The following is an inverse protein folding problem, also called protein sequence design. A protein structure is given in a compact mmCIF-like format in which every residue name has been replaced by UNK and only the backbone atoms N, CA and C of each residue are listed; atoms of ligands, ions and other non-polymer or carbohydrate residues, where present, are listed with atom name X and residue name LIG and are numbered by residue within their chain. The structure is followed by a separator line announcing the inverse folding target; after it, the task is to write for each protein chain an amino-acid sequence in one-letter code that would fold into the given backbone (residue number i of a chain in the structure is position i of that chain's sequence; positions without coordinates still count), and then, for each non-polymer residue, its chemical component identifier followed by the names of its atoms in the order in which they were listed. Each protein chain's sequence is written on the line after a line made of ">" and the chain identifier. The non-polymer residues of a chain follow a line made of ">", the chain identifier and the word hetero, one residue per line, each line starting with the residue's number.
data_IF_788167329592
#
_entry.id   IF_788167329592
#
_cell.length_a   1.000
_cell.length_b   1.000
_cell.length_c   1.000
_cell.angle_alpha   90.00
_cell.angle_beta   90.00
_cell.angle_gamma   90.00
#
_symmetry.space_group_name_H-M   'P 1'
#
loop_
_entity.id
_entity.type
_entity.pdbx_description
1 polymer ?
#
# COMPACT_ATOMS: atom_id res chain seq x y z
N UNK A 1 5.74 9.54 -39.06
CA UNK A 1 6.51 9.73 -39.93
C UNK A 1 7.30 7.94 -40.08
N UNK A 2 7.51 7.70 -41.39
CA UNK A 2 8.03 6.09 -41.19
C UNK A 2 9.50 6.30 -42.31
N UNK A 3 10.51 6.30 -41.59
CA UNK A 3 11.81 6.16 -42.27
C UNK A 3 11.79 5.07 -43.29
N UNK A 4 12.06 5.12 -44.58
CA UNK A 4 12.77 4.17 -45.31
C UNK A 4 13.61 3.42 -45.34
N UNK A 5 13.89 2.30 -45.89
CA UNK A 5 15.15 1.62 -45.59
C UNK A 5 16.49 2.03 -45.88
N UNK A 6 16.13 2.94 -46.81
CA UNK A 6 17.42 3.68 -47.83
C UNK A 6 17.53 4.96 -47.26
N UNK A 7 16.53 5.67 -46.17
CA UNK A 7 17.25 7.22 -45.87
C UNK A 7 18.08 6.86 -44.80
N UNK A 8 18.55 8.22 -44.55
CA UNK A 8 20.34 8.25 -43.62
C UNK A 8 19.49 8.04 -42.06
N UNK A 9 20.24 7.31 -41.34
CA UNK A 9 19.83 6.84 -40.64
C UNK A 9 20.17 7.91 -39.20
N UNK A 10 18.75 8.06 -38.48
CA UNK A 10 18.07 8.60 -37.61
C UNK A 10 19.66 8.70 -36.17
N UNK A 11 20.40 7.77 -36.23
CA UNK A 11 21.44 7.97 -35.27
C UNK A 11 22.15 8.74 -35.18
N UNK A 12 22.40 9.58 -36.45
CA UNK A 12 23.35 10.57 -36.90
C UNK A 12 25.07 9.55 -37.24
N UNK A 13 24.50 8.75 -37.65
CA UNK A 13 26.02 7.58 -38.31
C UNK A 13 26.10 8.25 -39.43
N UNK A 14 25.40 8.85 -40.38
CA UNK A 14 25.52 8.93 -42.18
C UNK A 14 25.42 7.98 -42.93
N UNK A 15 25.27 6.96 -42.66
CA UNK A 15 25.06 5.89 -43.39
C UNK A 15 23.17 5.84 -43.73
N UNK A 16 22.84 4.61 -44.72
CA UNK A 16 21.57 4.25 -44.88
C UNK A 16 20.85 3.94 -43.57
N UNK A 17 19.85 3.58 -43.63
CA UNK A 17 19.25 3.38 -42.47
C UNK A 17 18.97 1.61 -42.51
N UNK A 18 19.01 1.08 -43.57
CA UNK A 18 19.24 -0.66 -43.62
C UNK A 18 20.31 -1.34 -43.26
N UNK A 19 21.44 -0.26 -43.48
CA UNK A 19 22.84 -0.61 -42.92
C UNK A 19 23.59 -0.15 -41.68
N UNK A 20 22.74 0.31 -40.85
CA UNK A 20 23.51 0.88 -39.84
C UNK A 20 22.29 0.35 -38.33
N UNK A 21 21.21 1.10 -38.64
CA UNK A 21 20.22 0.44 -37.40
C UNK A 21 19.30 -0.26 -37.54
N UNK A 22 18.55 -1.04 -38.65
CA UNK A 22 17.81 -1.28 -39.28
C UNK A 22 17.96 -3.16 -38.78
N UNK A 23 19.23 -4.11 -39.46
CA UNK A 23 19.86 -4.77 -38.60
C UNK A 23 20.03 -4.92 -37.58
N UNK A 24 20.12 -3.85 -36.54
CA UNK A 24 20.44 -3.74 -35.14
C UNK A 24 18.97 -3.73 -34.12
N UNK A 25 18.34 -3.32 -34.85
CA UNK A 25 16.70 -3.69 -33.99
C UNK A 25 16.20 -5.14 -34.60
N UNK A 26 16.84 -5.89 -35.67
CA UNK A 26 16.15 -6.97 -35.99
C UNK A 26 17.40 -8.07 -34.92
N UNK A 27 18.56 -7.14 -34.17
CA UNK A 27 19.69 -8.10 -33.48
C UNK A 27 18.95 -8.59 -32.11
N UNK A 28 18.38 -7.36 -31.64
CA UNK A 28 17.78 -7.05 -30.11
C UNK A 28 16.81 -8.83 -30.10
N UNK A 29 16.94 -10.06 -29.26
CA UNK A 29 16.73 -11.30 -29.15
C UNK A 29 14.99 -10.79 -28.52
N UNK A 30 13.90 -11.51 -28.97
CA UNK A 30 12.42 -11.29 -28.58
C UNK A 30 12.69 -11.35 -26.83
N UNK A 31 13.22 -11.86 -26.04
CA UNK A 31 13.68 -12.22 -25.00
C UNK A 31 14.04 -11.18 -24.10
N UNK A 32 14.93 -9.97 -24.58
CA UNK A 32 15.05 -8.50 -23.76
C UNK A 32 13.90 -7.85 -23.73
N UNK A 33 13.08 -7.79 -24.70
CA UNK A 33 11.57 -6.88 -24.37
C UNK A 33 11.12 -7.62 -22.96
N UNK A 34 11.01 -8.67 -23.15
CA UNK A 34 10.09 -9.59 -22.70
C UNK A 34 10.48 -9.51 -20.79
N UNK A 35 11.57 -9.58 -21.08
CA UNK A 35 12.52 -9.55 -19.27
C UNK A 35 11.91 -8.13 -18.95
N UNK A 36 12.51 -6.95 -19.73
CA UNK A 36 11.58 -5.92 -19.32
C UNK A 36 10.26 -5.38 -18.76
N UNK A 37 9.46 -5.96 -19.78
CA UNK A 37 8.06 -5.80 -19.22
C UNK A 37 7.86 -6.56 -18.00
N UNK A 38 8.48 -7.73 -17.62
CA UNK A 38 8.75 -8.62 -16.39
C UNK A 38 9.01 -7.83 -15.13
N UNK A 39 10.24 -6.82 -15.57
CA UNK A 39 10.53 -6.05 -14.52
C UNK A 39 10.05 -5.08 -14.44
N UNK A 40 9.12 -4.60 -15.18
CA UNK A 40 8.38 -3.54 -14.79
C UNK A 40 6.90 -4.01 -14.32
N UNK A 41 6.49 -5.11 -14.67
CA UNK A 41 5.26 -6.20 -14.14
C UNK A 41 5.56 -5.71 -12.27
N UNK A 42 6.53 -6.73 -12.69
CA UNK A 42 6.98 -6.83 -10.95
C UNK A 42 7.05 -5.76 -10.08
N UNK A 43 7.77 -4.66 -10.79
CA UNK A 43 7.72 -3.35 -9.67
C UNK A 43 6.50 -2.91 -9.32
N UNK A 44 5.56 -2.97 -10.35
CA UNK A 44 3.98 -2.23 -10.09
C UNK A 44 3.59 -3.39 -8.76
N UNK A 45 3.64 -4.98 -9.07
CA UNK A 45 3.39 -5.48 -8.21
C UNK A 45 3.78 -5.18 -6.47
N UNK A 46 5.18 -4.89 -6.93
CA UNK A 46 5.63 -4.24 -5.14
C UNK A 46 4.69 -3.02 -4.82
N UNK A 47 4.69 -2.39 -5.97
CA UNK A 47 4.18 -1.02 -5.20
C UNK A 47 2.75 -0.91 -4.61
N UNK A 48 2.03 -2.13 -5.51
CA UNK A 48 0.73 -2.68 -5.47
C UNK A 48 0.39 -2.57 -3.80
N UNK A 49 1.60 -3.92 -3.79
CA UNK A 49 1.55 -4.39 -2.03
C UNK A 49 2.19 -3.25 -0.81
N UNK A 50 3.68 -3.12 -1.65
CA UNK A 50 4.12 -2.00 -0.44
C UNK A 50 3.85 -0.72 -0.59
N UNK A 51 3.00 0.05 -1.16
CA UNK A 51 3.20 1.51 -1.70
C UNK A 51 4.42 1.91 -2.47
N UNK A 52 4.45 3.12 -2.26
CA UNK A 52 5.53 3.74 -2.61
C UNK A 52 6.82 4.07 -2.42
N UNK A 53 6.92 3.83 -0.77
CA UNK A 53 8.18 4.05 -0.01
C UNK A 53 8.86 2.76 -0.89
N UNK A 54 10.47 2.83 0.38
CA UNK A 54 11.20 1.90 0.01
C UNK A 54 10.74 0.50 -0.30
N UNK A 55 10.89 -0.44 -1.20
CA UNK A 55 10.24 -1.70 -0.81
C UNK A 55 11.02 -2.64 0.43
N UNK A 56 10.35 -3.40 0.80
CA UNK A 56 10.75 -4.29 1.74
C UNK A 56 11.83 -5.23 0.77
N UNK A 57 13.50 -4.79 1.70
CA UNK A 57 14.90 -5.66 1.26
C UNK A 57 15.24 -6.78 1.95
N UNK A 58 14.81 -7.88 1.44
CA UNK A 58 14.89 -9.18 2.15
C UNK A 58 15.61 -9.77 1.32
N UNK A 59 16.52 -11.25 2.21
CA UNK A 59 17.07 -12.17 1.10
C UNK A 59 17.08 -13.49 2.17
N UNK A 60 16.85 -14.62 1.54
CA UNK A 60 16.99 -15.97 2.29
C UNK A 60 18.26 -16.68 2.01
N UNK A 61 19.24 -16.82 3.23
CA UNK A 61 20.17 -17.53 2.70
C UNK A 61 20.94 -18.50 3.92
N UNK A 62 20.96 -19.94 3.95
CA UNK A 62 21.67 -21.21 4.65
C UNK A 62 20.51 -21.63 5.60
N UNK A 63 19.01 -20.79 5.74
CA UNK A 63 17.88 -21.25 6.66
C UNK A 63 17.70 -19.72 6.82
N UNK A 64 18.48 -18.68 7.04
CA UNK A 64 18.23 -17.57 7.31
C UNK A 64 17.51 -16.46 6.79
N UNK A 65 16.84 -15.72 7.09
CA UNK A 65 15.55 -14.94 6.71
C UNK A 65 16.59 -13.54 7.29
N UNK A 66 17.14 -12.58 6.22
CA UNK A 66 17.60 -11.17 6.53
C UNK A 66 16.75 -10.31 6.17
N UNK A 67 16.37 -9.14 6.71
CA UNK A 67 15.89 -7.95 6.71
C UNK A 67 16.27 -6.66 6.91
N UNK A 68 16.78 -5.92 5.79
CA UNK A 68 16.87 -4.41 6.20
C UNK A 68 16.22 -3.55 6.66
N UNK A 69 16.56 -3.31 7.48
CA UNK A 69 15.45 -2.01 8.17
C UNK A 69 16.76 -0.52 8.32
N UNK A 70 16.57 0.24 6.79
CA UNK A 70 17.22 1.96 6.87
C UNK A 70 19.04 1.21 6.88
N UNK A 71 19.73 1.03 7.81
CA UNK A 71 21.15 1.08 7.86
C UNK A 71 21.25 -0.14 8.99
N UNK A 72 20.60 -1.00 9.24
CA UNK A 72 20.27 -2.23 10.16
C UNK A 72 19.72 -3.73 9.60
N UNK A 73 20.80 -4.81 9.50
CA UNK A 73 20.43 -6.08 9.32
C UNK A 73 19.90 -7.00 10.55
N UNK A 74 18.81 -6.97 10.42
CA UNK A 74 17.99 -7.96 10.96
C UNK A 74 17.98 -9.48 10.59
N UNK A 75 17.83 -10.71 11.09
CA UNK A 75 18.01 -12.08 10.77
C UNK A 75 17.43 -12.95 11.79
N UNK A 76 16.56 -13.82 11.03
CA UNK A 76 16.17 -15.07 12.20
C UNK A 76 16.02 -16.32 11.18
N UNK A 77 15.81 -17.27 11.93
CA UNK A 77 15.67 -18.82 11.07
C UNK A 77 13.90 -18.75 10.96
N UNK A 78 13.30 -17.76 11.72
CA UNK A 78 12.19 -18.51 12.23
C UNK A 78 10.84 -17.44 11.38
N UNK A 79 11.38 -16.32 10.93
CA UNK A 79 10.19 -15.60 9.60
C UNK A 79 10.39 -16.36 8.59
N UNK A 80 8.98 -17.35 8.08
CA UNK A 80 8.66 -17.36 6.90
C UNK A 80 8.10 -16.02 6.16
N UNK A 81 7.08 -15.72 7.02
CA UNK A 81 6.11 -14.57 6.27
C UNK A 81 6.93 -13.25 7.14
N UNK A 82 6.46 -12.20 6.52
CA UNK A 82 7.12 -10.43 6.69
C UNK A 82 6.39 -10.09 7.89
N UNK A 83 4.96 -10.84 8.45
CA UNK A 83 4.19 -10.66 9.86
C UNK A 83 4.94 -11.35 10.86
N UNK A 84 6.05 -12.59 10.59
CA UNK A 84 6.62 -13.29 11.54
C UNK A 84 8.04 -12.25 11.76
N UNK A 85 8.22 -11.24 10.14
CA UNK A 85 9.24 -10.48 10.95
C UNK A 85 8.47 -9.28 12.07
N UNK A 86 7.26 -9.11 11.33
CA UNK A 86 6.47 -7.73 12.18
C UNK A 86 6.76 -8.30 13.72
N UNK A 87 6.05 -9.30 14.13
CA UNK A 87 5.61 -9.63 15.42
C UNK A 87 7.09 -9.48 15.91
N UNK A 88 8.38 -9.87 15.64
CA UNK A 88 9.48 -10.00 16.71
C UNK A 88 9.99 -8.58 16.80
N UNK A 89 9.61 -8.03 15.20
CA UNK A 89 10.54 -6.60 15.06
C UNK A 89 9.88 -5.24 15.81
N UNK A 90 8.84 -5.22 16.67
CA UNK A 90 8.60 -4.20 17.60
C UNK A 90 9.03 -4.45 18.54
N UNK A 91 9.08 -5.89 19.16
CA UNK A 91 9.93 -6.26 20.48
C UNK A 91 11.55 -5.88 20.81
N UNK A 92 12.07 -5.57 19.14
CA UNK A 92 13.06 -5.32 19.26
C UNK A 92 13.36 -3.93 19.13
N UNK A 93 12.61 -3.06 18.66
CA UNK A 93 12.33 -1.51 18.71
C UNK A 93 12.26 -0.76 20.59
N UNK A 94 11.27 -1.76 20.66
CA UNK A 94 11.04 -1.26 22.17
C UNK A 94 11.99 -1.92 23.31
N UNK A 95 12.79 -2.82 22.50
CA UNK A 95 13.36 -3.75 23.92
C UNK A 95 13.28 -4.57 24.47
N UNK A 96 13.96 -6.11 24.17
CA UNK A 96 13.50 -7.00 25.10
C UNK A 96 13.41 -6.65 26.81
N UNK A 97 13.85 -6.24 27.44
CA UNK A 97 14.35 -5.57 28.87
C UNK A 97 12.40 -4.76 29.03
N UNK A 98 11.80 -4.14 28.65
CA UNK A 98 10.93 -3.45 28.85
C UNK A 98 9.39 -4.10 28.61
N UNK A 99 9.61 -5.12 26.92
CA UNK A 99 8.56 -5.84 27.19
C UNK A 99 8.01 -6.93 28.52
N UNK A 100 9.62 -7.61 28.59
CA UNK A 100 9.81 -8.06 29.85
C UNK A 100 9.52 -7.83 31.02
N UNK A 101 9.02 -6.70 31.56
CA UNK A 101 8.93 -5.69 32.87
C UNK A 101 7.22 -6.13 32.29
N UNK A 102 7.11 -5.06 31.67
CA UNK A 102 5.82 -5.13 31.22
C UNK A 102 4.67 -6.73 31.81
N UNK A 103 5.16 -7.78 31.41
CA UNK A 103 4.87 -9.44 31.17
C UNK A 103 4.85 -9.50 32.91
N UNK A 104 5.18 -9.16 33.65
CA UNK A 104 5.60 -8.97 35.42
C UNK A 104 4.01 -8.09 35.78
N UNK A 105 3.54 -7.62 35.02
CA UNK A 105 2.43 -6.33 35.81
C UNK A 105 1.19 -6.98 35.43
N UNK A 106 0.01 -7.38 36.50
CA UNK A 106 -1.27 -7.58 36.07
C UNK A 106 -1.80 -7.62 34.64
N UNK A 107 -2.54 -8.11 33.93
CA UNK A 107 -3.26 -7.53 32.78
C UNK A 107 -3.58 -6.46 32.55
N UNK A 108 -4.43 -5.78 33.47
CA UNK A 108 -5.18 -4.52 33.04
C UNK A 108 -3.95 -3.22 33.00
N UNK A 109 -2.95 -3.65 33.92
CA UNK A 109 -1.87 -2.61 34.38
C UNK A 109 -0.62 -2.53 33.25
N UNK A 110 -0.69 -3.60 32.37
CA UNK A 110 0.17 -3.60 31.05
C UNK A 110 -0.14 -2.46 30.19
N UNK A 111 0.84 -2.29 29.45
CA UNK A 111 0.71 -1.26 28.27
C UNK A 111 0.24 -1.50 27.20
N UNK A 112 -0.68 -0.83 26.63
CA UNK A 112 -1.49 -1.75 25.56
C UNK A 112 -0.66 -2.38 24.36
N UNK A 113 0.06 -1.99 23.87
CA UNK A 113 1.52 -3.02 22.86
C UNK A 113 1.56 -4.86 23.72
N UNK A 114 1.47 -4.56 25.25
CA UNK A 114 2.14 -5.78 25.49
C UNK A 114 0.50 -6.65 26.15
N UNK A 115 -0.52 -5.93 26.11
CA UNK A 115 -2.11 -6.27 26.28
C UNK A 115 -2.19 -7.51 24.64
N UNK A 116 -1.91 -6.24 23.52
CA UNK A 116 -2.07 -6.55 22.10
C UNK A 116 -1.27 -7.83 21.65
N UNK A 117 0.13 -7.99 22.47
CA UNK A 117 0.91 -8.98 22.11
C UNK A 117 0.10 -9.92 22.50
N UNK A 118 -0.02 -10.40 23.96
CA UNK A 118 -0.54 -11.85 24.37
C UNK A 118 -1.84 -11.93 23.96
N UNK A 119 -2.62 -11.68 23.56
CA UNK A 119 -3.98 -11.14 22.91
C UNK A 119 -3.77 -12.52 21.46
N UNK A 120 -2.69 -11.58 20.69
CA UNK A 120 -2.53 -11.86 19.52
C UNK A 120 -1.79 -13.28 19.27
N UNK A 121 -0.59 -13.68 20.48
CA UNK A 121 -0.04 -14.87 20.39
C UNK A 121 -0.81 -16.02 21.19
N UNK A 122 -2.08 -15.90 22.06
CA UNK A 122 -2.99 -16.74 22.60
C UNK A 122 -3.79 -16.80 20.84
N UNK A 123 -4.44 -16.09 20.26
CA UNK A 123 -5.04 -16.32 19.29
C UNK A 123 -4.37 -16.79 18.08
N UNK A 124 -2.72 -16.83 17.61
CA UNK A 124 -2.00 -17.64 16.64
C UNK A 124 -2.03 -18.92 17.48
N UNK A 125 -1.09 -18.90 18.36
CA UNK A 125 -1.14 -20.51 19.00
C UNK A 125 -2.72 -21.57 18.76
N UNK A 126 -3.76 -21.37 19.31
CA UNK A 126 -5.17 -21.61 18.72
C UNK A 126 -5.09 -22.30 17.44
N UNK A 127 -4.76 -21.36 16.74
CA UNK A 127 -4.99 -21.71 15.25
C UNK A 127 -3.77 -22.00 14.05
N UNK A 128 -2.59 -22.36 15.35
CA UNK A 128 -1.47 -22.96 14.37
C UNK A 128 -1.94 -24.81 15.01
N UNK A 129 -1.39 -25.20 12.71
CA UNK A 129 -1.56 -26.07 13.00
C UNK A 129 -0.02 -27.28 13.66
N UNK A 130 0.61 -26.86 14.40
CA UNK A 130 2.26 -27.70 14.76
C UNK A 130 2.80 -27.90 14.05
N UNK A 131 2.69 -28.45 12.76
CA UNK A 131 3.68 -29.04 11.70
C UNK A 131 4.54 -27.91 11.07
N UNK A 132 4.48 -26.77 11.19
CA UNK A 132 5.30 -25.36 10.90
C UNK A 132 4.75 -24.72 9.72
N UNK A 133 3.82 -25.93 8.97
CA UNK A 133 3.12 -24.72 8.03
C UNK A 133 2.75 -23.43 8.01
N UNK A 134 2.63 -23.00 6.94
CA UNK A 134 1.96 -20.98 6.73
C UNK A 134 0.93 -21.61 7.55
N UNK A 135 0.17 -21.01 8.67
CA UNK A 135 -1.38 -21.22 7.97
C UNK A 135 -2.13 -19.49 7.95
N UNK A 136 -3.20 -19.14 7.27
CA UNK A 136 -3.87 -18.19 7.02
C UNK A 136 -5.00 -18.24 8.05
N UNK A 137 -5.65 -17.12 8.69
CA UNK A 137 -5.87 -16.96 9.58
C UNK A 137 -6.64 -15.29 9.20
N UNK A 138 -8.02 -15.24 9.99
CA UNK A 138 -8.50 -13.61 9.77
C UNK A 138 -7.45 -12.59 10.79
N UNK A 139 -7.86 -11.71 10.91
CA UNK A 139 -6.98 -10.66 11.67
C UNK A 139 -7.96 -10.05 12.68
N UNK A 140 -7.84 -10.33 13.97
CA UNK A 140 -8.32 -9.92 15.18
C UNK A 140 -7.76 -8.48 15.53
N UNK A 141 -8.82 -7.91 16.26
CA UNK A 141 -8.42 -5.88 16.31
C UNK A 141 -7.35 -6.74 17.24
N UNK A 142 -6.53 -7.28 17.85
CA UNK A 142 -5.49 -7.32 18.73
C UNK A 142 -4.20 -7.22 17.60
N UNK A 143 -4.05 -8.47 16.77
CA UNK A 143 -3.36 -8.68 15.82
C UNK A 143 -3.19 -7.49 14.73
N UNK A 144 -4.29 -6.88 14.14
CA UNK A 144 -4.11 -5.72 13.65
C UNK A 144 -3.58 -4.51 14.31
N UNK A 145 -3.82 -4.23 15.68
CA UNK A 145 -3.34 -3.13 15.79
C UNK A 145 -1.78 -3.50 16.65
N UNK A 146 -1.45 -4.61 16.65
CA UNK A 146 -0.08 -4.86 16.96
C UNK A 146 1.10 -4.77 15.74
N UNK A 147 0.23 -5.57 14.63
CA UNK A 147 1.13 -5.59 13.33
C UNK A 147 1.45 -3.96 12.48
N UNK A 148 0.22 -3.78 13.02
CA UNK A 148 0.11 -2.21 11.98
C UNK A 148 1.31 -0.91 13.10
N UNK A 149 1.34 -0.82 14.15
CA UNK A 149 1.52 -0.59 14.70
C UNK A 149 3.44 -0.52 14.70
N UNK A 150 3.41 -2.14 14.57
CA UNK A 150 5.00 -2.30 13.85
C UNK A 150 5.57 -2.29 12.31
N UNK A 151 4.49 -2.47 11.47
CA UNK A 151 4.68 -2.44 10.19
C UNK A 151 4.99 -0.38 10.02
N UNK A 152 4.08 0.00 10.49
CA UNK A 152 4.38 1.98 11.30
C UNK A 152 6.16 2.23 11.35
N UNK A 153 6.05 1.12 12.58
CA UNK A 153 7.63 1.68 13.07
C UNK A 153 8.77 0.95 12.41
N UNK A 154 8.61 0.17 11.24
CA UNK A 154 9.21 -0.08 9.88
C UNK A 154 9.18 0.47 8.78
N UNK A 155 8.18 1.03 8.35
CA UNK A 155 8.07 2.33 7.50
C UNK A 155 9.16 2.87 7.75
N UNK A 156 8.63 3.74 8.83
CA UNK A 156 9.61 5.17 9.46
C UNK A 156 11.41 4.44 9.63
N UNK A 157 11.30 3.55 9.68
CA UNK A 157 13.35 3.23 10.18
C UNK A 157 13.69 2.80 8.48
N UNK A 158 13.05 2.87 7.94
CA UNK A 158 13.45 2.39 6.64
C UNK A 158 13.64 3.37 5.58
N UNK A 159 12.49 4.00 5.48
CA UNK A 159 12.32 5.18 4.79
C UNK A 159 12.87 6.67 5.29
N UNK A 160 13.12 6.79 6.64
CA UNK A 160 12.98 8.16 6.90
C UNK A 160 14.42 7.72 8.71
N UNK A 161 14.01 8.26 9.61
CA UNK A 161 14.47 7.80 10.94
C UNK A 161 13.45 7.58 11.98
N UNK A 162 13.27 6.90 12.92
CA UNK A 162 12.68 6.48 13.68
C UNK A 162 13.52 6.94 14.99
N UNK A 163 13.01 8.60 15.55
CA UNK A 163 13.32 9.26 16.51
C UNK A 163 13.07 8.42 18.43
N UNK A 164 14.00 8.23 19.11
CA UNK A 164 14.06 7.91 20.34
C UNK A 164 12.98 8.79 20.97
N UNK A 165 12.68 9.86 20.76
CA UNK A 165 11.74 10.41 21.46
C UNK A 165 10.36 9.84 21.11
N UNK A 166 10.34 9.38 19.96
CA UNK A 166 8.99 8.96 19.66
C UNK A 166 8.71 7.76 20.16
N UNK A 167 9.85 6.74 19.87
CA UNK A 167 9.83 5.48 21.28
C UNK A 167 9.49 5.42 22.60
N UNK A 168 9.80 6.49 23.32
CA UNK A 168 9.83 6.80 24.79
C UNK A 168 8.34 7.19 24.82
N UNK A 169 8.00 7.97 24.07
CA UNK A 169 6.01 8.20 24.00
C UNK A 169 5.44 7.22 23.64
N UNK A 170 5.78 6.14 22.76
CA UNK A 170 4.90 5.12 22.65
C UNK A 170 4.93 4.01 23.77
N UNK A 171 6.35 4.36 24.53
CA UNK A 171 5.89 3.53 25.77
C UNK A 171 5.43 3.84 27.38
N UNK A 172 5.14 5.19 26.97
CA UNK A 172 4.23 6.15 27.92
C UNK A 172 2.90 6.13 27.85
N UNK A 173 2.50 5.01 28.50
CA UNK A 173 0.68 4.89 28.54
C UNK A 173 0.23 5.95 27.91
N UNK A 174 0.44 7.33 28.92
CA UNK A 174 -0.38 8.62 28.50
C UNK A 174 -0.13 8.91 27.38
N UNK A 175 0.83 8.61 26.32
CA UNK A 175 1.14 9.30 25.25
C UNK A 175 0.95 8.32 23.93
N UNK A 176 0.84 7.32 24.75
CA UNK A 176 1.25 6.27 23.91
C UNK A 176 0.08 6.37 22.65
N UNK A 177 -1.67 6.64 22.73
CA UNK A 177 -2.57 6.95 21.14
C UNK A 177 -1.81 8.06 20.84
N UNK A 178 -1.64 9.29 21.08
CA UNK A 178 -1.23 10.15 20.14
C UNK A 178 0.02 9.80 18.98
N UNK A 179 1.17 9.63 20.16
CA UNK A 179 2.54 8.59 19.57
C UNK A 179 2.44 7.95 18.19
N UNK A 180 1.26 6.73 18.48
CA UNK A 180 0.80 5.82 17.93
C UNK A 180 0.51 6.32 16.34
N UNK A 181 -0.98 7.03 16.65
CA UNK A 181 -1.60 7.59 15.57
C UNK A 181 -0.51 8.39 14.72
N UNK A 182 0.38 9.22 14.82
CA UNK A 182 1.34 9.83 14.19
C UNK A 182 2.60 8.51 13.71
N UNK A 183 2.90 7.62 14.30
CA UNK A 183 3.22 6.48 13.26
C UNK A 183 2.27 6.20 12.15
N UNK A 184 1.20 6.10 12.04
CA UNK A 184 -0.13 5.67 11.34
C UNK A 184 0.16 6.81 9.94
N UNK A 185 0.12 7.87 10.32
CA UNK A 185 -0.11 9.43 9.48
C UNK A 185 1.16 9.08 8.76
N UNK A 186 2.52 8.70 9.49
CA UNK A 186 3.64 8.98 9.04
C UNK A 186 3.78 7.40 7.65
N UNK A 187 3.55 6.62 8.05
CA UNK A 187 3.06 5.61 7.21
C UNK A 187 2.49 5.62 5.94
N UNK A 188 1.56 6.19 6.34
CA UNK A 188 0.38 6.69 4.92
C UNK A 188 0.94 7.50 3.82
N UNK A 189 2.05 8.29 4.48
CA UNK A 189 2.31 9.47 3.56
C UNK A 189 4.22 9.11 2.76
N UNK A 190 4.30 7.77 3.48
CA UNK A 190 5.30 7.21 2.72
C UNK A 190 4.43 6.03 1.74
N UNK A 191 3.88 5.27 1.93
CA UNK A 191 3.20 4.58 1.36
C UNK A 191 2.60 5.37 0.29
N UNK A 192 1.89 6.48 0.40
CA UNK A 192 2.02 7.36 -1.16
C UNK A 192 2.89 7.90 -1.66
N UNK A 193 4.36 7.98 -1.67
CA UNK A 193 5.41 8.08 -2.12
C UNK A 193 6.03 9.87 -1.71
N UNK A 194 5.57 9.82 -0.51
CA UNK A 194 6.28 11.14 0.19
C UNK A 194 7.42 10.75 0.73
N UNK A 195 8.54 11.84 0.72
CA UNK A 195 9.67 11.87 1.78
C UNK A 195 8.83 12.89 2.86
N UNK A 196 9.57 12.13 4.20
CA UNK A 196 8.93 12.97 5.21
C UNK A 196 10.77 13.82 5.84
N UNK A 197 10.51 14.82 6.32
CA UNK A 197 11.65 15.62 6.96
C UNK A 197 10.93 15.72 8.45
N UNK A 198 11.33 15.41 9.42
CA UNK A 198 10.71 15.18 10.99
C UNK A 198 11.43 16.85 11.47
N UNK A 199 10.51 17.18 12.06
CA UNK A 199 10.56 18.90 12.41
C UNK A 199 11.21 18.68 13.80
N UNK A 200 12.12 19.79 13.94
CA UNK A 200 13.22 19.25 15.54
C UNK A 200 12.21 19.86 16.50
N UNK A 201 11.60 18.98 17.33
CA UNK A 201 10.70 18.98 18.66
C UNK A 201 11.49 19.67 19.68
N UNK A 202 12.94 20.43 19.88
CA UNK A 202 13.60 20.32 20.85
C UNK A 202 13.27 22.21 20.79
N UNK A 203 12.92 22.84 19.64
CA UNK A 203 13.00 24.07 19.70
C UNK A 203 11.40 24.63 20.38
N UNK A 204 11.61 25.03 21.66
CA UNK A 204 10.03 25.56 22.46
C UNK A 204 9.88 26.49 21.80
N UNK A 205 10.56 27.16 21.25
CA UNK A 205 10.01 28.87 20.72
C UNK A 205 8.60 28.85 19.84
N UNK A 206 8.74 27.69 19.08
CA UNK A 206 7.06 27.63 18.44
C UNK A 206 6.39 26.36 18.33
N UNK A 207 5.39 26.52 18.06
CA UNK A 207 4.80 25.32 17.76
C UNK A 207 4.87 24.58 16.75
N UNK A 208 5.86 23.39 16.20
CA UNK A 208 6.04 22.51 15.18
C UNK A 208 4.24 21.70 14.81
N UNK A 209 4.23 21.40 13.11
CA UNK A 209 3.48 20.14 12.71
C UNK A 209 4.04 18.98 13.25
N UNK A 210 4.20 17.99 13.21
CA UNK A 210 4.35 16.38 13.70
C UNK A 210 5.84 16.49 12.33
N UNK A 211 5.64 16.55 11.16
CA UNK A 211 6.35 16.63 10.25
C UNK A 211 6.35 17.71 8.65
N UNK A 212 7.15 17.76 8.43
CA UNK A 212 6.93 18.57 6.57
C UNK A 212 7.05 17.26 5.65
N UNK A 213 6.01 16.69 5.05
CA UNK A 213 5.67 15.76 4.39
C UNK A 213 6.25 16.67 2.60
N UNK A 214 6.84 16.05 1.76
CA UNK A 214 7.65 16.12 0.08
C UNK A 214 7.13 15.31 -1.08
N UNK A 215 5.89 15.59 -1.56
CA UNK A 215 5.61 14.90 -2.68
C UNK A 215 6.82 14.36 -3.68
N UNK A 216 7.35 12.98 -4.20
CA UNK A 216 8.33 12.96 -4.77
C UNK A 216 7.80 13.51 -6.43
N UNK A 217 6.18 13.60 -6.49
CA UNK A 217 6.13 13.30 -7.86
C UNK A 217 5.76 14.90 -8.20
N UNK A 218 5.05 15.68 -7.16
CA UNK A 218 5.46 16.59 -7.51
C UNK A 218 6.33 18.00 -6.77
N UNK A 219 7.39 17.38 -6.36
CA UNK A 219 8.14 18.32 -5.25
C UNK A 219 7.15 19.10 -4.18
N UNK A 220 6.20 19.49 -3.82
CA UNK A 220 5.38 20.19 -2.93
C UNK A 220 5.34 19.56 -1.58
N UNK A 221 5.36 21.05 -0.95
CA UNK A 221 5.71 20.45 0.32
C UNK A 221 4.54 20.56 1.52
N UNK A 222 4.57 19.79 2.22
CA UNK A 222 3.00 20.06 2.99
C UNK A 222 3.57 19.84 4.73
N UNK A 223 2.78 20.82 5.34
CA UNK A 223 2.91 20.29 6.71
C UNK A 223 1.91 20.04 7.50
N UNK A 224 2.32 18.43 7.95
CA UNK A 224 1.32 17.26 8.33
C UNK A 224 1.33 17.41 10.21
N UNK A 225 0.11 17.49 10.47
CA UNK A 225 -0.29 17.11 11.48
C UNK A 225 -1.60 15.84 11.98
N UNK A 226 -0.83 15.71 12.92
CA UNK A 226 -1.55 13.94 13.32
C UNK A 226 -2.72 14.46 14.88
N UNK A 227 -3.89 13.97 15.13
CA UNK A 227 -4.32 14.44 16.24
C UNK A 227 -5.35 12.55 16.59
N UNK A 228 -5.74 12.60 17.68
CA UNK A 228 -5.90 11.17 18.04
C UNK A 228 -6.74 11.83 19.40
N UNK A 229 -8.70 11.19 18.89
CA UNK A 229 -9.15 10.82 19.76
C UNK A 229 -8.65 10.16 20.86
N UNK A 230 -9.11 10.33 22.29
CA UNK A 230 -9.10 9.39 23.44
C UNK A 230 -10.50 7.98 23.42
N UNK A 231 -10.46 7.30 23.56
CA UNK A 231 -11.36 6.34 23.56
C UNK A 231 -12.17 6.30 24.55
N UNK A 232 -13.48 6.10 24.51
CA UNK A 232 -15.14 6.26 24.97
C UNK A 232 -15.77 7.58 24.82
N UNK A 233 -15.22 8.47 23.95
CA UNK A 233 -15.95 9.55 23.50
C UNK A 233 -16.76 9.19 22.43
N UNK A 234 -18.10 9.09 23.08
CA UNK A 234 -19.50 8.26 22.14
C UNK A 234 -20.45 9.96 21.26
N UNK A 235 -19.49 10.64 20.96
CA UNK A 235 -19.87 11.76 20.18
C UNK A 235 -18.78 12.40 18.37
N UNK A 236 -19.08 12.75 18.00
CA UNK A 236 -18.74 13.33 16.62
C UNK A 236 -17.67 14.19 16.62
N UNK A 237 -17.72 15.19 17.61
CA UNK A 237 -16.74 16.26 17.68
C UNK A 237 -15.75 16.04 17.63
N UNK A 238 -15.39 17.22 16.66
CA UNK A 238 -14.11 17.04 16.20
C UNK A 238 -13.47 18.46 16.02
N UNK A 239 -14.15 19.34 17.11
CA UNK A 239 -13.78 21.00 16.55
C UNK A 239 -12.09 20.91 17.59
N UNK A 240 -12.27 20.03 18.66
CA UNK A 240 -10.59 20.75 19.56
C UNK A 240 -9.55 19.89 19.03
N UNK A 241 -9.66 19.20 18.52
CA UNK A 241 -8.94 18.40 17.60
C UNK A 241 -8.01 19.18 16.44
N UNK A 242 -9.29 19.90 15.58
CA UNK A 242 -9.32 20.68 14.69
C UNK A 242 -8.18 22.10 15.22
N UNK A 243 -9.22 22.73 16.06
CA UNK A 243 -8.38 23.91 16.91
C UNK A 243 -7.16 23.60 17.26
N UNK A 244 -6.66 22.32 18.01
CA UNK A 244 -5.25 22.32 18.12
C UNK A 244 -4.20 21.75 16.86
N UNK A 245 -4.53 21.46 16.08
CA UNK A 245 -3.84 21.66 14.56
C UNK A 245 -3.52 22.51 14.28
N UNK A 246 -5.03 23.13 13.93
CA UNK A 246 -5.27 24.87 12.93
C UNK A 246 -3.96 25.25 14.17
N UNK A 247 -4.12 25.77 15.07
CA UNK A 247 -3.01 26.87 15.88
C UNK A 247 -1.68 26.61 16.02
N UNK A 248 -1.13 25.01 15.39
CA UNK A 248 0.10 24.69 15.00
C UNK A 248 1.35 25.54 14.10
N UNK A 249 2.06 26.30 14.00
CA UNK A 249 2.66 26.89 13.02
C UNK A 249 3.29 25.69 11.86
N UNK A 250 2.42 26.35 10.47
CA UNK A 250 2.37 25.42 9.61
C UNK A 250 3.36 26.45 8.64
N UNK A 251 4.83 25.86 7.97
CA UNK A 251 5.35 26.67 6.70
C UNK A 251 5.10 26.68 5.32
N UNK A 252 4.16 25.46 5.40
CA UNK A 252 3.38 24.89 4.01
C UNK A 252 2.18 24.63 4.32
N UNK A 253 1.30 24.12 2.68
CA UNK A 253 0.32 23.66 2.95
C UNK A 253 -0.60 22.66 4.25
N UNK A 254 -1.33 23.01 4.78
CA UNK A 254 -2.09 22.31 5.68
C UNK A 254 -2.34 21.07 5.57
N UNK A 255 -1.76 19.67 5.88
CA UNK A 255 -2.54 18.53 5.76
C UNK A 255 -2.82 17.80 7.29
N UNK A 256 -4.22 17.65 8.20
CA UNK A 256 -4.48 17.04 9.50
C UNK A 256 -5.45 16.14 9.23
N UNK A 257 -4.34 15.14 10.10
CA UNK A 257 -4.95 13.67 10.08
C UNK A 257 -5.87 13.71 11.87
N UNK A 258 -7.32 13.16 11.40
CA UNK A 258 -7.88 13.74 12.80
C UNK A 258 -8.26 11.93 13.25
N UNK A 259 -7.75 11.12 14.17
CA UNK A 259 -8.74 9.78 14.49
C UNK A 259 -9.72 10.15 14.84
N UNK A 260 -10.89 9.61 14.88
CA UNK A 260 -11.96 10.29 15.89
C UNK A 260 -12.14 9.36 16.91
N UNK A 261 -11.85 7.98 16.54
CA UNK A 261 -12.21 6.70 17.40
C UNK A 261 -13.61 6.68 17.98
N UNK A 262 -14.54 6.40 16.93
CA UNK A 262 -15.90 5.81 17.63
C UNK A 262 -16.15 4.60 16.97
N UNK A 263 -17.52 4.07 17.86
CA UNK A 263 -18.20 2.87 17.20
C UNK A 263 -19.37 3.48 16.18
N UNK A 264 -19.63 2.63 14.96
CA UNK A 264 -20.71 3.18 14.20
C UNK A 264 -20.06 3.97 13.07
N UNK A 265 -19.02 4.53 13.07
CA UNK A 265 -18.40 5.35 12.21
C UNK A 265 -18.61 5.72 11.05
N UNK A 266 -19.06 4.86 10.27
CA UNK A 266 -19.62 4.89 9.08
C UNK A 266 -21.19 5.88 9.30
N UNK A 267 -21.85 5.37 10.18
CA UNK A 267 -23.26 5.98 10.15
C UNK A 267 -23.21 7.87 10.59
N UNK A 268 -21.99 8.01 11.49
CA UNK A 268 -21.82 8.91 11.92
C UNK A 268 -21.02 10.16 10.80
N UNK A 269 -20.55 9.79 9.62
CA UNK A 269 -20.11 10.48 8.49
C UNK A 269 -20.66 11.48 8.09
N UNK A 270 -22.15 11.68 8.16
CA UNK A 270 -22.64 12.96 7.78
C UNK A 270 -22.81 14.21 8.62
N UNK A 271 -23.17 12.94 9.75
CA UNK A 271 -22.91 14.53 11.07
C UNK A 271 -21.70 15.30 11.70
N UNK A 272 -20.52 14.52 11.20
CA UNK A 272 -18.77 14.98 11.07
C UNK A 272 -18.56 15.82 10.06
N UNK A 273 -19.10 15.61 9.00
CA UNK A 273 -18.93 16.51 7.68
C UNK A 273 -19.71 17.57 7.87
N UNK A 274 -21.15 17.97 8.80
CA UNK A 274 -21.75 18.57 9.35
C UNK A 274 -20.89 19.69 10.18
N UNK A 275 -20.60 19.40 11.15
CA UNK A 275 -19.74 19.92 12.08
C UNK A 275 -18.19 20.37 11.81
N UNK A 276 -17.64 19.62 10.48
CA UNK A 276 -16.73 20.59 9.75
C UNK A 276 -17.46 21.96 8.93
N UNK A 277 -18.07 21.48 8.26
CA UNK A 277 -18.81 22.68 7.43
C UNK A 277 -19.31 23.81 8.59
N UNK A 278 -19.41 23.59 9.37
CA UNK A 278 -20.01 24.62 10.80
C UNK A 278 -19.01 25.06 11.64
N UNK A 279 -17.33 23.99 11.32
CA UNK A 279 -16.08 25.11 11.92
C UNK A 279 -15.74 25.32 11.19
N UNK A 280 -15.74 25.17 9.68
CA UNK A 280 -15.65 26.15 9.14
C UNK A 280 -15.94 28.04 8.17
N UNK A 281 -16.95 27.95 8.95
CA UNK A 281 -17.60 29.42 9.36
C UNK A 281 -17.28 29.69 10.63
N UNK A 282 -17.23 29.15 11.62
CA UNK A 282 -16.88 29.74 13.16
C UNK A 282 -15.82 29.42 13.60
N UNK A 283 -14.89 28.58 13.25
CA UNK A 283 -13.48 28.26 13.91
C UNK A 283 -12.59 29.43 13.91
N UNK A 284 -12.43 29.96 14.51
CA UNK A 284 -11.20 31.38 15.14
C UNK A 284 -9.93 30.62 15.52
N UNK A 285 -9.02 30.99 15.32
CA UNK A 285 -7.64 30.93 15.97
C UNK A 285 -6.64 32.52 16.34
N UNK A 286 -6.58 32.55 17.13
CA UNK A 286 -6.47 33.61 17.98
C UNK A 286 -7.28 34.91 17.43
N UNK A 287 -8.36 35.04 17.82
CA UNK A 287 -9.67 36.03 16.79
C UNK A 287 -9.39 36.05 15.37
N UNK A 288 -8.53 35.20 14.59
CA UNK A 288 -8.91 35.75 13.04
C UNK A 288 -9.48 34.47 12.72
N UNK A 289 -10.16 34.68 11.31
CA UNK A 289 -10.16 33.46 10.74
C UNK A 289 -9.38 32.17 10.82
N UNK A 290 -10.00 30.82 11.10
CA UNK A 290 -8.97 29.65 11.03
C UNK A 290 -8.68 29.62 9.76
N UNK A 291 -7.32 28.67 9.03
CA UNK A 291 -6.47 28.84 7.56
C UNK A 291 -7.45 27.72 6.96
N UNK A 292 -7.16 27.23 6.15
CA UNK A 292 -7.38 25.89 5.36
C UNK A 292 -6.42 25.51 5.70
N UNK A 293 -7.27 23.77 5.57
CA UNK A 293 -6.13 22.60 5.07
C UNK A 293 -6.77 21.38 4.46
N UNK A 294 -6.29 20.58 4.29
CA UNK A 294 -6.48 19.14 3.92
C UNK A 294 -6.94 18.24 4.98
N UNK A 295 -8.14 17.85 5.45
CA UNK A 295 -8.62 17.06 6.83
C UNK A 295 -8.95 15.86 6.23
N UNK A 296 -8.21 14.92 6.98
CA UNK A 296 -8.65 13.48 6.65
C UNK A 296 -8.39 12.82 8.31
N UNK A 297 -9.85 12.58 7.86
CA UNK A 297 -10.84 11.83 9.51
C UNK A 297 -10.72 10.87 8.80
N UNK A 298 -9.81 9.70 10.04
CA UNK A 298 -10.39 8.61 9.69
C UNK A 298 -11.06 7.50 11.40
N UNK A 299 -10.94 6.54 11.55
CA UNK A 299 -11.51 5.49 12.71
C UNK A 299 -10.60 4.24 12.44
N UNK A 300 -9.74 3.87 13.81
CA UNK A 300 -9.46 2.91 13.35
C UNK A 300 -10.46 1.59 14.94
N UNK A 301 -11.73 1.12 14.19
CA UNK A 301 -12.04 0.42 15.02
C UNK A 301 -11.39 -1.14 16.12
N UNK A 302 -10.55 -1.08 15.65
CA UNK A 302 -9.58 -2.59 16.08
C UNK A 302 -8.68 -2.34 17.64
N UNK A 303 -9.21 -1.45 18.08
CA UNK A 303 -8.43 -0.77 19.30
C UNK A 303 -9.98 -1.36 20.49
N UNK A 304 -10.92 -1.28 19.74
CA UNK A 304 -12.13 -1.51 20.45
C UNK A 304 -12.21 -3.11 20.73
N UNK A 305 -12.60 -3.74 19.74
CA UNK A 305 -12.81 -5.35 20.35
C UNK A 305 -11.71 -6.64 19.66
N UNK A 306 -10.42 -5.97 21.06
CA UNK A 306 -9.35 -6.86 20.64
C UNK A 306 -9.49 -8.11 20.16
N UNK A 307 -10.29 -8.92 20.48
CA UNK A 307 -10.53 -10.67 20.27
C UNK A 307 -11.60 -10.61 18.96
N UNK A 308 -12.19 -9.75 18.46
CA UNK A 308 -13.19 -10.12 17.55
C UNK A 308 -12.19 -9.86 16.27
N UNK A 309 -12.80 -10.26 15.09
CA UNK A 309 -12.50 -9.95 13.65
C UNK A 309 -12.35 -8.32 13.60
N UNK A 310 -11.39 -8.08 12.83
CA UNK A 310 -10.89 -6.99 12.83
C UNK A 310 -11.85 -6.00 11.94
N UNK A 311 -12.49 -5.36 12.14
CA UNK A 311 -13.13 -4.01 11.39
C UNK A 311 -12.48 -3.85 10.41
N UNK A 312 -12.07 -2.89 8.86
CA UNK A 312 -11.44 -2.61 8.34
C UNK A 312 -11.56 -1.02 8.96
N UNK A 313 -10.22 -0.52 8.50
CA UNK A 313 -10.16 1.30 8.92
C UNK A 313 -11.24 1.96 7.86
N UNK A 314 -11.72 3.03 8.49
CA UNK A 314 -12.63 3.91 7.79
C UNK A 314 -12.62 5.16 8.26
N UNK A 315 -12.38 5.83 7.12
CA UNK A 315 -12.04 7.23 6.85
C UNK A 315 -12.99 7.89 5.72
N UNK A 316 -12.60 9.76 5.95
CA UNK A 316 -12.88 10.27 4.40
C UNK A 316 -11.98 11.79 4.47
N UNK A 317 -11.51 11.72 3.31
CA UNK A 317 -10.75 13.33 3.34
C UNK A 317 -11.82 14.56 2.76
N UNK A 318 -12.01 15.65 3.46
CA UNK A 318 -12.62 16.87 3.15
C UNK A 318 -11.66 18.25 3.68
N UNK A 319 -11.72 18.72 2.69
CA UNK A 319 -11.35 20.57 2.30
C UNK A 319 -11.32 21.20 3.04
N UNK A 320 -10.82 21.58 4.62
CA UNK A 320 -11.64 22.75 5.18
C UNK A 320 -11.19 23.91 4.33
N UNK A 321 -11.94 24.66 4.28
CA UNK A 321 -12.26 26.01 3.43
C UNK A 321 -11.19 25.49 1.83
N UNK A 322 -11.50 24.40 1.49
CA UNK A 322 -10.84 24.21 -0.24
C UNK A 322 -12.00 23.55 -0.75
N UNK A 323 -12.60 24.00 -1.54
CA UNK A 323 -14.11 23.45 -1.91
C UNK A 323 -13.83 22.76 -2.50
N UNK A 324 -13.00 22.67 -3.70
CA UNK A 324 -12.78 21.63 -4.62
C UNK A 324 -12.56 20.56 -4.30
N UNK A 325 -11.99 20.05 -2.83
CA UNK A 325 -11.35 18.85 -2.38
C UNK A 325 -12.62 18.79 -1.30
N UNK A 326 -13.59 19.08 -0.91
CA UNK A 326 -14.72 19.16 0.08
C UNK A 326 -15.55 17.37 -0.24
N UNK A 327 -15.79 16.70 0.67
CA UNK A 327 -16.45 15.24 0.78
C UNK A 327 -17.36 15.06 -0.07
N UNK A 328 -18.04 16.23 0.09
CA UNK A 328 -19.21 16.33 -1.16
C UNK A 328 -19.51 17.34 -2.18
N UNK A 329 -18.48 17.34 -2.38
CA UNK A 329 -18.52 18.77 -3.75
C UNK A 329 -18.88 17.81 -4.95
N UNK A 330 -19.70 18.53 -5.39
CA UNK A 330 -20.47 18.14 -6.90
C UNK A 330 -19.30 19.18 -8.13
N UNK A 331 -19.00 18.34 -9.00
CA UNK A 331 -18.52 19.45 -10.00
C UNK A 331 -19.64 19.40 -10.99
N UNK A 332 -19.94 20.70 -12.10
CA UNK A 332 -20.91 20.40 -12.87
C UNK A 332 -20.47 19.78 -13.92
N UNK A 333 -19.00 19.65 -14.56
CA UNK A 333 -18.31 19.69 -15.90
C UNK A 333 -17.33 18.49 -15.42
N UNK A 334 -16.79 17.92 -16.49
CA UNK A 334 -15.40 16.87 -16.22
C UNK A 334 -14.13 17.61 -16.32
N UNK A 335 -14.40 19.07 -16.65
CA UNK A 335 -12.81 20.05 -16.97
C UNK A 335 -12.31 20.55 -15.83
N UNK A 336 -13.81 21.01 -15.05
CA UNK A 336 -13.52 21.32 -13.65
C UNK A 336 -12.89 19.92 -12.65
N UNK A 337 -13.35 19.10 -12.61
CA UNK A 337 -13.48 17.93 -12.36
C UNK A 337 -11.61 17.58 -12.42
N UNK A 338 -11.12 17.35 -13.67
CA UNK A 338 -9.79 17.60 -14.63
C UNK A 338 -8.71 18.52 -13.90
N UNK A 339 -9.10 19.87 -13.62
CA UNK A 339 -8.54 20.78 -13.00
C UNK A 339 -8.58 20.88 -11.34
N UNK A 340 -9.20 20.55 -11.02
CA UNK A 340 -8.82 20.12 -9.61
C UNK A 340 -8.26 18.67 -9.23
N UNK A 341 -8.36 17.78 -9.84
CA UNK A 341 -7.37 16.54 -9.97
C UNK A 341 -5.87 16.94 -9.89
N UNK A 342 -6.05 17.77 -10.46
CA UNK A 342 -4.41 18.21 -11.42
C UNK A 342 -3.39 19.07 -10.08
N UNK A 343 -4.71 20.33 -9.51
CA UNK A 343 -4.98 21.19 -8.75
C UNK A 343 -4.01 20.39 -7.13
N UNK A 344 -5.37 19.97 -7.05
CA UNK A 344 -5.12 18.39 -5.54
C UNK A 344 -4.38 17.09 -5.87
N UNK A 345 -3.63 16.60 -7.15
CA UNK A 345 -2.95 15.89 -7.22
C UNK A 345 -2.58 15.15 -5.97
N UNK A 346 -1.55 15.73 -5.11
CA UNK A 346 -1.04 14.97 -4.34
C UNK A 346 -2.14 14.54 -2.78
N UNK A 347 -2.69 14.85 -3.18
CA UNK A 347 -4.08 14.57 -2.06
C UNK A 347 -4.81 13.68 -2.40
N UNK A 348 -5.03 13.90 -3.61
CA UNK A 348 -5.93 12.40 -4.47
C UNK A 348 -5.00 11.34 -4.44
N UNK A 349 -3.94 11.60 -5.22
CA UNK A 349 -2.66 10.39 -4.69
C UNK A 349 -2.89 9.71 -3.48
N UNK A 350 -2.71 10.77 -1.95
CA UNK A 350 -3.02 9.71 -0.83
C UNK A 350 -4.58 9.51 -0.74
N UNK A 351 -5.17 9.93 -0.89
CA UNK A 351 -6.30 9.16 -0.58
C UNK A 351 -6.49 7.85 -1.50
N UNK A 352 -5.90 8.03 -2.47
CA UNK A 352 -5.64 6.50 -3.42
C UNK A 352 -5.09 5.64 -2.33
N UNK A 353 -3.94 5.68 -2.21
CA UNK A 353 -2.65 5.32 -1.59
C UNK A 353 -3.50 4.83 -0.28
N UNK A 354 -4.14 5.43 0.82
CA UNK A 354 -4.79 4.93 1.65
C UNK A 354 -6.00 3.70 1.71
N UNK A 355 -6.83 4.34 0.89
CA UNK A 355 -7.23 2.92 -0.20
C UNK A 355 -6.65 1.89 -0.46
N UNK A 356 -5.79 1.74 -1.29
CA UNK A 356 -4.94 0.82 -1.96
C UNK A 356 -3.81 0.28 -1.24
N UNK A 357 -3.53 0.50 -0.43
CA UNK A 357 -1.91 0.13 0.81
C UNK A 357 -3.23 -0.05 2.23
N UNK A 358 -4.16 -0.23 2.77
CA UNK A 358 -4.55 -0.76 3.38
C UNK A 358 -3.93 -1.63 4.37
N UNK A 359 -3.86 -3.00 3.37
CA UNK A 359 -3.22 -4.29 4.11
C UNK A 359 -2.03 -4.36 4.18
N UNK A 360 -1.00 -5.28 5.29
CA UNK A 360 0.12 -5.13 5.62
C UNK A 360 0.16 -6.02 4.65
N UNK A 361 1.82 -6.57 3.85
CA UNK A 361 2.25 -7.30 2.84
C UNK A 361 2.57 -8.65 4.00
N UNK A 362 2.37 -9.96 3.53
CA UNK A 362 2.56 -11.11 4.11
C UNK A 362 4.26 -11.54 3.22
N UNK A 363 4.39 -11.21 2.65
CA UNK A 363 5.19 -11.76 1.54
C UNK A 363 6.95 -10.22 1.87
N UNK A 364 7.61 -11.01 1.05
CA UNK A 364 9.08 -10.09 1.53
C UNK A 364 9.36 -9.67 0.08
N UNK A 365 9.05 -10.54 -0.99
CA UNK A 365 9.45 -9.68 -2.26
C UNK A 365 8.21 -9.30 -3.27
N UNK A 366 6.87 -9.25 -2.94
CA UNK A 366 6.09 -8.01 -3.81
C UNK A 366 5.17 -9.51 -4.46
N UNK A 367 5.20 -10.39 -4.61
CA UNK A 367 4.63 -11.76 -4.88
C UNK A 367 3.04 -12.07 -4.19
N UNK A 368 2.71 -12.44 -4.86
CA UNK A 368 1.09 -12.57 -3.80
C UNK A 368 1.23 -13.77 -3.24
N UNK A 369 0.19 -13.58 -2.28
CA UNK A 369 0.76 -14.58 -0.81
C UNK A 369 -0.05 -16.10 -1.52
N UNK A 370 -0.52 -16.61 -2.53
CA UNK A 370 -1.57 -17.47 -2.90
C UNK A 370 -0.44 -18.19 -3.73
N UNK A 371 0.72 -17.29 -4.40
CA UNK A 371 1.69 -17.88 -5.42
C UNK A 371 3.13 -18.40 -4.14
N UNK A 372 2.94 -17.42 -3.28
CA UNK A 372 3.97 -17.87 -2.18
C UNK A 372 4.59 -18.92 -1.43
N UNK A 373 2.95 -19.13 -0.91
CA UNK A 373 2.86 -20.12 -0.08
C UNK A 373 1.70 -21.28 -0.93
N UNK A 374 1.71 -21.30 -1.84
CA UNK A 374 1.41 -22.57 -2.33
C UNK A 374 2.21 -23.88 -2.21
N UNK A 375 1.74 -25.01 -1.53
CA UNK A 375 1.75 -26.16 -1.49
C UNK A 375 2.45 -26.65 -3.30
N UNK A 376 3.60 -27.46 -2.41
CA UNK A 376 4.13 -27.83 -3.59
C UNK A 376 3.90 -29.11 -5.02
N UNK A 377 2.26 -28.91 -4.84
CA UNK A 377 1.25 -29.87 -5.91
C UNK A 377 0.56 -28.45 -6.71
N UNK A 378 0.84 -27.45 -6.15
CA UNK A 378 0.26 -26.54 -6.92
C UNK A 378 0.71 -26.28 -8.79
N UNK A 379 -0.25 -26.30 -9.34
CA UNK A 379 0.38 -25.84 -10.64
C UNK A 379 1.10 -24.74 -11.28
N UNK A 380 2.04 -25.00 -11.96
CA UNK A 380 3.05 -24.07 -12.01
C UNK A 380 2.03 -22.29 -12.91
N UNK A 381 2.94 -21.30 -12.02
CA UNK A 381 1.76 -20.15 -13.24
C UNK A 381 2.42 -19.74 -14.28
N UNK A 382 1.45 -19.69 -14.87
CA UNK A 382 1.42 -19.54 -16.40
C UNK A 382 2.06 -17.93 -16.58
N UNK A 383 3.32 -17.60 -17.27
CA UNK A 383 4.03 -16.17 -17.39
C UNK A 383 3.75 -15.99 -18.99
N UNK A 384 3.44 -14.86 -19.66
CA UNK A 384 3.84 -14.70 -21.04
C UNK A 384 5.20 -14.57 -21.11
N UNK A 385 5.66 -14.73 -22.15
CA UNK A 385 6.56 -14.90 -22.77
C UNK A 385 7.67 -16.36 -22.52
N UNK A 386 7.42 -17.19 -21.58
CA UNK A 386 7.15 -18.64 -21.48
C UNK A 386 7.07 -19.39 -22.26
N UNK A 387 7.85 -20.32 -22.39
CA UNK A 387 7.89 -21.63 -23.52
C UNK A 387 7.00 -22.85 -22.91
N UNK A 388 5.85 -23.50 -23.36
CA UNK A 388 5.04 -24.33 -22.74
C UNK A 388 4.57 -25.45 -23.64
N UNK A 389 4.73 -26.75 -22.81
CA UNK A 389 4.36 -28.07 -23.83
C UNK A 389 3.14 -27.85 -23.82
N UNK A 390 2.34 -27.61 -25.59
CA UNK A 390 1.10 -27.57 -25.80
C UNK A 390 0.33 -28.76 -26.31
N UNK A 391 -0.94 -28.87 -26.19
CA UNK A 391 -2.20 -30.14 -27.32
C UNK A 391 -1.69 -29.75 -29.16
N UNK A 392 -0.89 -30.54 -29.40
CA UNK A 392 -0.61 -30.07 -31.26
C UNK A 392 -1.35 -31.33 -31.92
N UNK A 393 -1.57 -30.99 -33.52
CA UNK A 393 -1.91 -32.12 -34.36
C UNK A 393 -1.78 -33.19 -34.15
N UNK A 394 -2.55 -34.28 -34.50
CA UNK A 394 -2.07 -35.28 -33.88
C UNK A 394 -2.63 -36.12 -32.79
N UNK A 395 -2.64 -35.00 -31.33
CA UNK A 395 -2.24 -35.52 -30.31
C UNK A 395 -0.46 -35.61 -30.24
N UNK A 396 -0.14 -34.99 -30.72
CA UNK A 396 1.45 -34.66 -30.91
C UNK A 396 1.60 -33.69 -29.71
N UNK A 397 2.34 -33.61 -28.29
CA UNK A 397 2.49 -32.14 -27.58
C UNK A 397 3.88 -31.47 -28.84
N UNK A 398 3.40 -30.18 -28.49
CA UNK A 398 4.27 -29.28 -29.34
C UNK A 398 4.68 -27.84 -28.54
N UNK A 399 5.99 -27.54 -28.67
CA UNK A 399 6.47 -26.30 -28.04
C UNK A 399 5.88 -24.99 -28.23
N UNK A 400 5.38 -24.21 -27.26
CA UNK A 400 4.32 -22.89 -27.76
C UNK A 400 4.82 -22.12 -26.80
N UNK A 401 4.95 -20.70 -27.04
CA UNK A 401 5.27 -19.48 -26.30
C UNK A 401 3.91 -19.31 -25.95
N UNK A 402 3.81 -18.64 -24.52
CA UNK A 402 2.77 -17.85 -24.10
C UNK A 402 2.36 -16.70 -24.59
N UNK A 403 1.44 -16.21 -25.46
CA UNK A 403 1.89 -14.59 -25.90
C UNK A 403 0.91 -13.62 -25.56
N UNK A 404 -0.10 -14.12 -24.78
CA UNK A 404 -1.67 -13.87 -24.20
C UNK A 404 -2.39 -14.87 -23.38
N UNK A 405 -3.25 -14.11 -22.67
CA UNK A 405 -3.85 -15.19 -21.76
C UNK A 405 -5.45 -14.66 -21.41
N UNK A 406 -6.14 -15.09 -20.85
CA UNK A 406 -7.37 -14.43 -20.21
C UNK A 406 -7.90 -15.43 -18.93
N UNK A 407 -8.71 -15.14 -17.88
CA UNK A 407 -9.11 -15.95 -17.00
C UNK A 407 -10.91 -16.26 -17.23
N UNK A 408 -11.24 -17.29 -17.23
CA UNK A 408 -12.82 -17.32 -17.36
C UNK A 408 -13.11 -17.69 -15.49
N UNK A 409 -13.78 -16.77 -14.91
CA UNK A 409 -13.91 -17.19 -13.36
C UNK A 409 -14.95 -18.40 -12.94
N UNK A 410 -15.83 -17.92 -14.27
CA UNK A 410 -16.99 -18.73 -13.77
C UNK A 410 -16.93 -20.14 -14.47
N UNK A 411 -15.76 -20.32 -15.52
CA UNK A 411 -15.55 -22.20 -15.69
C UNK A 411 -13.87 -22.52 -14.85
N UNK A 412 -12.84 -21.43 -13.94
CA UNK A 412 -12.02 -21.75 -13.33
C UNK A 412 -10.97 -22.09 -14.25
N UNK A 413 -11.04 -21.36 -15.24
CA UNK A 413 -10.18 -21.86 -15.90
C UNK A 413 -8.96 -20.57 -16.95
N UNK A 414 -8.32 -20.73 -17.13
CA UNK A 414 -6.96 -19.71 -17.65
C UNK A 414 -6.98 -20.40 -19.10
N UNK A 415 -7.41 -19.43 -20.17
CA UNK A 415 -7.50 -19.21 -21.76
C UNK A 415 -6.12 -18.72 -22.02
N UNK A 416 -5.51 -19.63 -22.37
CA UNK A 416 -3.79 -18.76 -23.27
C UNK A 416 -3.97 -18.98 -24.70
N UNK A 417 -3.33 -18.31 -25.13
CA UNK A 417 -2.59 -18.09 -26.47
C UNK A 417 -1.26 -18.59 -27.03
N UNK A 418 -0.86 -19.33 -27.20
CA UNK A 418 0.09 -19.62 -27.53
C UNK A 418 1.10 -19.78 -29.10
N UNK A 419 2.34 -19.45 -29.18
CA UNK A 419 2.76 -19.09 -30.65
C UNK A 419 3.53 -19.90 -30.50
N UNK A 420 3.56 -21.25 -31.77
CA UNK A 420 4.53 -22.10 -31.73
C UNK A 420 5.68 -21.62 -32.74
N UNK A 421 6.47 -22.50 -33.15
CA UNK A 421 7.65 -22.13 -33.81
C UNK A 421 7.45 -21.90 -35.12
N UNK A 422 6.67 -22.33 -35.27
CA UNK A 422 6.03 -22.17 -37.24
C UNK A 422 5.09 -20.66 -36.66
N UNK A 423 5.55 -19.83 -36.18
CA UNK A 423 4.43 -19.07 -36.13
C UNK A 423 2.76 -19.08 -35.90
N UNK A 424 2.43 -20.42 -36.03
CA UNK A 424 1.23 -20.83 -35.63
C UNK A 424 0.75 -20.08 -34.32
N UNK A 425 -0.68 -19.46 -34.28
CA UNK A 425 -1.46 -19.55 -32.79
C UNK A 425 -2.04 -20.43 -32.67
N UNK A 426 -1.98 -21.04 -31.24
CA UNK A 426 -3.01 -21.68 -30.51
C UNK A 426 -3.72 -21.50 -29.31
N UNK A 427 -4.71 -21.72 -28.95
CA UNK A 427 -5.63 -21.74 -27.86
C UNK A 427 -5.68 -23.14 -26.88
N UNK A 428 -5.20 -22.52 -26.01
CA UNK A 428 -5.19 -23.77 -24.85
C UNK A 428 -5.87 -23.32 -23.46
N UNK A 429 -6.54 -24.09 -22.85
CA UNK A 429 -7.26 -24.04 -21.49
C UNK A 429 -6.00 -24.72 -20.44
N UNK A 430 -5.94 -24.43 -19.23
CA UNK A 430 -5.48 -24.65 -17.90
C UNK A 430 -6.38 -24.28 -16.70
N UNK A 431 -6.92 -25.63 -16.31
CA UNK A 431 -7.75 -25.64 -14.83
C UNK A 431 -7.20 -24.52 -13.62
N UNK A 432 -8.23 -24.01 -13.16
CA UNK A 432 -7.44 -22.83 -12.02
C UNK A 432 -7.67 -23.78 -10.72
N UNK A 433 -6.56 -23.13 -9.83
CA UNK A 433 -7.25 -23.61 -8.45
C UNK A 433 -8.04 -22.27 -7.77
N UNK A 434 -8.62 -22.74 -6.54
CA UNK A 434 -8.92 -21.90 -5.59
C UNK A 434 -8.49 -20.46 -5.48
N UNK A 435 -7.36 -20.90 -5.03
CA UNK A 435 -5.91 -19.79 -4.11
C UNK A 435 -5.59 -18.88 -5.92
N UNK A 436 -5.43 -19.60 -7.27
CA UNK A 436 -5.70 -18.62 -7.72
C UNK A 436 -6.57 -17.59 -8.34
N UNK A 437 -7.69 -18.40 -8.39
CA UNK A 437 -9.42 -17.87 -8.31
C UNK A 437 -9.43 -16.45 -7.23
N UNK A 438 -8.78 -16.54 -6.18
CA UNK A 438 -9.11 -16.05 -4.97
C UNK A 438 -7.72 -14.65 -5.41
N UNK A 439 -6.60 -14.98 -5.74
CA UNK A 439 -5.63 -13.81 -5.90
C UNK A 439 -6.00 -13.56 -7.30
N UNK A 440 -6.99 -13.31 -7.95
CA UNK A 440 -7.44 -12.92 -9.32
C UNK A 440 -7.89 -11.63 -8.70
N UNK A 441 -9.28 -12.05 -8.04
CA UNK A 441 -10.85 -11.36 -7.86
C UNK A 441 -10.07 -9.76 -6.35
N UNK A 442 -8.85 -10.51 -6.11
CA UNK A 442 -8.17 -9.20 -4.81
C UNK A 442 -7.81 -8.62 -5.46
N UNK A 443 -7.14 -8.82 -6.53
CA UNK A 443 -5.92 -8.21 -7.50
C UNK A 443 -6.28 -8.13 -8.64
N UNK A 444 -7.13 -6.69 -8.71
CA UNK A 444 -7.38 -6.29 -10.38
C UNK A 444 -6.01 -6.37 -11.36
N UNK A 445 -4.98 -6.45 -11.51
CA UNK A 445 -3.82 -6.87 -12.23
C UNK A 445 -3.25 -8.19 -12.75
N UNK A 446 -4.35 -9.21 -11.83
CA UNK A 446 -3.83 -10.46 -12.44
C UNK A 446 -4.12 -10.51 -14.44
N UNK A 447 -5.27 -9.64 -14.68
CA UNK A 447 -5.81 -9.53 -16.31
C UNK A 447 -4.19 -8.49 -16.93
N UNK A 448 -3.69 -7.65 -16.24
CA UNK A 448 -2.59 -6.99 -16.73
C UNK A 448 -0.90 -7.60 -17.22
N UNK A 449 -0.85 -8.69 -16.25
CA UNK A 449 0.00 -9.67 -16.83
C UNK A 449 -0.24 -10.63 -17.86
N UNK A 450 -1.47 -10.62 -18.27
CA UNK A 450 -2.32 -11.19 -19.27
C UNK A 450 -2.91 -10.52 -20.49
N UNK A 451 -2.63 -9.01 -20.12
CA UNK A 451 -3.50 -8.44 -21.45
C UNK A 451 -1.62 -7.54 -21.62
N UNK A 452 -1.04 -7.52 -22.68
CA UNK A 452 0.25 -7.09 -23.25
C UNK A 452 -0.82 -6.45 -24.61
N UNK A 453 -1.47 -5.64 -25.03
CA UNK A 453 -1.51 -5.35 -26.26
C UNK A 453 -3.00 -4.37 -26.22
N UNK A 454 -3.75 -3.49 -25.47
CA UNK A 454 -4.68 -2.29 -25.65
C UNK A 454 -3.70 -1.46 -26.72
N UNK A 455 -3.79 -1.39 -27.90
CA UNK A 455 -4.07 -0.46 -28.96
C UNK A 455 -4.86 0.44 -29.10
N UNK A 456 -5.26 1.53 -29.09
CA UNK A 456 -7.46 1.24 -29.58
C UNK A 456 -7.28 2.06 -30.84
N UNK A 457 -7.71 1.25 -31.75
CA UNK A 457 -8.40 1.41 -32.93
C UNK A 457 -9.59 0.88 -32.86
N UNK A 458 -10.47 2.18 -32.32
CA UNK A 458 -12.08 1.87 -32.60
C UNK A 458 -12.08 1.29 -34.58
N UNK A 459 -13.24 0.62 -34.58
CA UNK A 459 -14.19 1.07 -35.20
C UNK A 459 -15.65 0.83 -34.67
N UNK A 460 -16.31 1.51 -34.53
CA UNK A 460 -18.06 1.55 -34.28
C UNK A 460 -18.11 0.13 -34.91
N UNK A 461 -19.36 -0.85 -35.02
CA UNK A 461 -20.13 -1.20 -34.59
C UNK A 461 -21.71 -1.32 -34.03
N UNK A 462 -22.27 -0.27 -33.95
CA UNK A 462 -23.69 -0.69 -33.70
C UNK A 462 -24.62 -2.12 -34.46
N UNK A 463 -24.71 -2.83 -33.22
CA UNK A 463 -26.60 -3.71 -33.94
C UNK A 463 -27.17 -3.76 -32.88
N UNK A 464 -28.51 -3.34 -33.05
CA UNK A 464 -29.63 -3.17 -32.06
C UNK A 464 -29.81 -4.97 -32.00
N UNK A 465 -30.50 -5.36 -30.78
CA UNK A 465 -31.96 -5.95 -30.67
C UNK A 465 -31.99 -5.72 -29.07
#
# INVERSE_FOLDING_TARGET
>A
MKIGRNDPCPCGSGKKYKRCCYERNDSIPSEVPSQFERLKAKQLQIKKQQGLGRSIISIDSKGYRFVAVGNRMYYSKKWKTFHDFLFEYIRMVFGKEWIQDEFTKPFEERHPVAQWHEIAHKYMREHLSGDGAINTVLMTGAVSAYLNLSYNLYLLAHNVKVQERLIRRLKDISQFRGAQYETYVSAEFIKAGFSLEIENEEDKRTTHCEFTAISKATGRKYSVEAKARQLSKNNVSIGNQLYNALKKNAKHERVIFIDINITGFVKEVPNIVNELKRKEKTLKINAQPSPSAYVFVTNHPFEYDLEEISEHRAGFAHGFKIQEFSFNFRFTNIRDVLIARQKHKDMFDLVKSVCEHDEIPSTFDGESPEFTFAGKEAPPRLLIGEKYIIPGPENKDIEGVLINATVSEAEKKIIGVYRTKEGKQVICTNPMTNDELSGIRDRHLFLWQITCSFKPSMPYDLAYA
#
